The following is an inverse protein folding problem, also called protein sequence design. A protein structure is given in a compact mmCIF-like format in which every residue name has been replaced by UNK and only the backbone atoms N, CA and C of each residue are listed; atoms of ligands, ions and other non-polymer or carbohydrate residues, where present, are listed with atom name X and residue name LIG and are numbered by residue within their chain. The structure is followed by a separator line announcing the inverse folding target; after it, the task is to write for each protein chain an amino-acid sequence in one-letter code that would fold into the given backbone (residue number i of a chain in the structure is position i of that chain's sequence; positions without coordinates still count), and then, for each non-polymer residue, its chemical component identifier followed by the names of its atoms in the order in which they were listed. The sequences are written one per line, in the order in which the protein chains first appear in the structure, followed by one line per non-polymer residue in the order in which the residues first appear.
data_IF_127230400670
#
_entry.id   IF_127230400670
#
_cell.length_a   1.000
_cell.length_b   1.000
_cell.length_c   1.000
_cell.angle_alpha   90.00
_cell.angle_beta   90.00
_cell.angle_gamma   90.00
#
_symmetry.space_group_name_H-M   'P 1'
#
loop_
_entity.id
_entity.type
_entity.pdbx_description
1 polymer ?
#
# COMPACT_ATOMS: atom_id res chain seq x y z
N UNK A 1 -27.02 -48.61 39.56
CA UNK A 1 -27.84 -47.51 40.43
C UNK A 1 -27.04 -47.14 41.99
N UNK A 2 -26.44 -46.18 42.49
CA UNK A 2 -25.97 -46.18 43.68
C UNK A 2 -27.33 -46.90 44.88
N UNK A 3 -26.90 -47.68 45.46
CA UNK A 3 -27.82 -48.22 46.55
C UNK A 3 -27.48 -47.70 47.84
N UNK A 4 -26.31 -47.33 48.39
CA UNK A 4 -26.52 -47.12 49.56
C UNK A 4 -24.60 -46.08 49.48
N UNK A 5 -24.35 -44.78 50.46
CA UNK A 5 -23.12 -44.56 50.41
C UNK A 5 -22.73 -44.60 52.16
N UNK A 6 -21.96 -45.37 52.44
CA UNK A 6 -21.94 -45.49 54.07
C UNK A 6 -20.01 -44.96 54.24
N UNK A 7 -20.56 -43.95 55.34
CA UNK A 7 -18.42 -43.64 55.92
C UNK A 7 -18.05 -44.35 56.44
N UNK A 8 -16.88 -44.66 56.49
CA UNK A 8 -16.09 -45.33 57.39
C UNK A 8 -16.17 -44.69 59.04
N UNK A 9 -16.27 -45.30 59.88
CA UNK A 9 -15.88 -45.07 61.50
C UNK A 9 -14.90 -43.66 61.44
N UNK A 10 -13.66 -43.99 61.02
CA UNK A 10 -12.46 -43.22 60.86
C UNK A 10 -12.38 -41.72 59.66
N UNK A 11 -13.59 -42.09 59.09
CA UNK A 11 -13.54 -40.45 58.01
C UNK A 11 -13.21 -40.49 57.11
N UNK A 12 -11.88 -41.21 56.75
CA UNK A 12 -10.98 -40.99 55.74
C UNK A 12 -11.47 -41.74 54.42
N UNK A 13 -12.32 -43.07 54.92
CA UNK A 13 -13.29 -43.58 53.39
C UNK A 13 -14.25 -43.68 53.57
N UNK A 14 -15.30 -43.81 52.05
CA UNK A 14 -16.43 -43.96 52.10
C UNK A 14 -16.74 -45.13 51.10
N UNK A 15 -17.72 -46.19 51.49
CA UNK A 15 -18.11 -47.21 50.66
C UNK A 15 -19.58 -46.68 49.34
N UNK A 16 -19.37 -47.08 48.43
CA UNK A 16 -20.53 -47.14 47.49
C UNK A 16 -20.85 -48.47 46.88
N UNK A 17 -22.18 -49.01 47.10
CA UNK A 17 -22.44 -49.71 46.58
C UNK A 17 -23.03 -49.32 44.99
N UNK A 18 -22.18 -50.34 43.79
CA UNK A 18 -22.45 -50.12 42.52
C UNK A 18 -22.76 -51.38 42.29
N UNK A 19 -24.70 -51.15 41.63
CA UNK A 19 -24.89 -52.29 41.36
C UNK A 19 -25.08 -53.71 42.28
N UNK A 20 -25.01 -53.30 43.49
CA UNK A 20 -24.61 -54.39 44.63
C UNK A 20 -23.30 -54.47 44.87
N UNK A 21 -22.31 -54.11 44.74
CA UNK A 21 -20.69 -54.54 44.82
C UNK A 21 -20.23 -53.28 45.62
N UNK A 22 -20.08 -53.45 46.61
CA UNK A 22 -19.48 -52.49 47.35
C UNK A 22 -17.46 -51.95 46.65
N UNK A 23 -17.69 -50.51 46.85
CA UNK A 23 -16.38 -49.91 45.84
C UNK A 23 -15.81 -49.20 47.49
N UNK A 24 -14.59 -49.18 47.38
CA UNK A 24 -14.28 -48.21 48.99
C UNK A 24 -13.28 -47.02 47.78
N UNK A 25 -13.71 -45.86 48.42
CA UNK A 25 -12.76 -44.66 48.12
C UNK A 25 -12.44 -43.98 49.11
N UNK A 26 -11.04 -42.81 48.84
CA UNK A 26 -10.93 -41.98 49.78
C UNK A 26 -11.70 -40.99 50.61
N UNK A 27 -11.87 -39.92 50.93
CA UNK A 27 -12.80 -39.10 51.28
C UNK A 27 -12.49 -38.02 50.92
N UNK A 28 -10.99 -37.63 49.71
CA UNK A 28 -10.50 -36.24 49.53
C UNK A 28 -11.14 -36.19 48.21
N UNK A 29 -10.73 -35.63 47.60
CA UNK A 29 -10.98 -34.76 46.47
C UNK A 29 -11.07 -35.27 45.61
N UNK A 30 -10.03 -36.07 45.01
CA UNK A 30 -9.88 -37.59 43.92
C UNK A 30 -10.61 -38.55 44.01
N UNK A 31 -11.04 -38.65 45.71
CA UNK A 31 -11.35 -39.93 45.66
C UNK A 31 -13.24 -39.68 45.28
N UNK A 32 -13.90 -38.73 45.57
CA UNK A 32 -15.16 -38.05 45.33
C UNK A 32 -15.32 -38.26 43.92
N UNK A 33 -14.26 -37.99 42.96
CA UNK A 33 -14.14 -37.48 41.83
C UNK A 33 -14.25 -38.80 40.89
N UNK A 34 -13.51 -40.18 41.66
CA UNK A 34 -13.28 -41.32 41.16
C UNK A 34 -14.82 -42.13 41.40
N UNK A 35 -14.96 -41.56 42.24
CA UNK A 35 -16.70 -41.92 43.17
C UNK A 35 -17.82 -41.89 41.80
N UNK A 36 -17.83 -40.34 41.86
CA UNK A 36 -18.86 -39.94 40.53
C UNK A 36 -18.25 -40.42 39.47
N UNK A 37 -17.43 -40.28 38.92
CA UNK A 37 -17.33 -41.48 37.57
C UNK A 37 -17.37 -42.62 37.34
N UNK A 38 -17.16 -43.64 38.53
CA UNK A 38 -17.58 -44.95 38.47
C UNK A 38 -19.09 -44.87 39.11
N UNK A 39 -19.47 -44.47 39.63
CA UNK A 39 -21.15 -44.29 39.88
C UNK A 39 -22.15 -43.76 38.50
N UNK A 40 -21.51 -42.73 37.64
CA UNK A 40 -22.22 -42.04 36.64
C UNK A 40 -21.91 -43.60 35.73
N UNK A 41 -21.11 -43.98 35.72
CA UNK A 41 -20.91 -45.10 34.70
C UNK A 41 -21.59 -46.20 34.93
N UNK A 42 -21.69 -46.63 36.33
CA UNK A 42 -22.70 -47.79 36.43
C UNK A 42 -24.55 -47.57 36.58
N UNK A 43 -24.97 -46.08 35.82
CA UNK A 43 -26.15 -46.07 35.89
C UNK A 43 -26.54 -46.68 34.11
N UNK A 44 -27.70 -47.39 34.24
CA UNK A 44 -28.11 -47.41 33.30
C UNK A 44 -29.00 -46.85 31.62
N UNK A 45 -28.26 -46.45 30.48
CA UNK A 45 -28.43 -46.10 29.34
C UNK A 45 -29.15 -46.25 28.83
N UNK A 46 -29.78 -45.51 27.97
CA UNK A 46 -30.82 -45.60 27.05
C UNK A 46 -30.28 -45.60 25.97
N UNK A 47 -30.88 -46.45 24.79
CA UNK A 47 -30.20 -46.32 23.21
C UNK A 47 -31.26 -45.90 22.82
N UNK A 48 -31.19 -45.09 21.83
CA UNK A 48 -32.66 -44.63 20.87
C UNK A 48 -32.01 -43.99 19.35
N UNK A 49 -32.29 -45.16 18.77
CA UNK A 49 -31.58 -45.27 16.93
C UNK A 49 -30.02 -45.70 17.67
N UNK A 50 -29.55 -44.62 16.66
CA UNK A 50 -27.80 -45.00 17.01
C UNK A 50 -26.89 -43.98 18.46
N UNK A 51 -27.69 -43.30 18.92
CA UNK A 51 -27.68 -42.88 20.13
C UNK A 51 -27.86 -43.17 21.57
N UNK A 52 -27.16 -42.90 22.15
CA UNK A 52 -26.84 -43.36 23.39
C UNK A 52 -27.44 -42.59 24.57
N UNK A 53 -28.32 -42.70 25.79
CA UNK A 53 -28.28 -41.37 26.22
C UNK A 53 -28.24 -42.11 28.22
N UNK A 54 -27.68 -41.04 28.75
CA UNK A 54 -28.03 -40.80 29.58
C UNK A 54 -28.70 -40.29 30.84
N UNK A 55 -29.70 -40.77 31.92
CA UNK A 55 -30.70 -40.02 32.52
C UNK A 55 -30.02 -39.08 33.14
N UNK A 56 -30.19 -37.76 33.27
CA UNK A 56 -30.16 -36.49 33.90
C UNK A 56 -30.31 -36.58 34.83
N UNK A 57 -31.44 -37.05 35.66
CA UNK A 57 -32.03 -37.08 37.63
C UNK A 57 -30.54 -38.28 37.86
N UNK A 58 -30.90 -39.40 37.10
CA UNK A 58 -30.17 -40.64 38.13
C UNK A 58 -27.95 -39.76 38.26
N UNK A 59 -27.96 -38.91 36.93
CA UNK A 59 -27.01 -38.57 37.41
C UNK A 59 -26.47 -37.47 37.96
N UNK A 60 -27.56 -36.73 38.64
CA UNK A 60 -27.71 -35.54 39.36
C UNK A 60 -27.76 -36.31 41.16
N UNK A 61 -28.57 -37.35 41.09
CA UNK A 61 -28.88 -38.24 42.53
C UNK A 61 -27.25 -38.82 42.25
N UNK A 62 -26.77 -39.53 41.43
CA UNK A 62 -25.20 -39.79 41.92
C UNK A 62 -24.06 -38.79 42.48
N UNK A 63 -24.26 -37.94 42.11
CA UNK A 63 -23.23 -36.88 42.14
C UNK A 63 -23.88 -36.02 43.71
N UNK A 64 -25.20 -36.01 43.74
CA UNK A 64 -25.78 -35.35 45.15
C UNK A 64 -25.45 -36.40 46.10
N UNK A 65 -25.35 -37.89 45.86
CA UNK A 65 -24.98 -39.20 46.91
C UNK A 65 -23.65 -38.95 47.72
N UNK A 66 -22.85 -38.47 46.61
CA UNK A 66 -21.48 -38.47 46.60
C UNK A 66 -20.83 -37.17 47.36
N UNK A 67 -21.15 -36.37 47.15
CA UNK A 67 -20.92 -34.92 47.60
C UNK A 67 -22.02 -34.72 48.79
N UNK A 68 -22.49 -34.61 49.23
CA UNK A 68 -24.35 -34.29 50.14
C UNK A 68 -24.62 -35.89 50.77
N UNK A 69 -23.90 -36.87 51.23
CA UNK A 69 -24.61 -38.42 51.62
C UNK A 69 -25.71 -37.87 52.50
N UNK A 70 -25.82 -36.95 53.53
CA UNK A 70 -26.70 -36.70 54.13
C UNK A 70 -27.97 -35.53 53.90
N UNK A 71 -27.73 -35.44 52.48
CA UNK A 71 -28.96 -34.71 51.30
C UNK A 71 -28.64 -33.62 51.46
N UNK A 72 -28.97 -32.72 50.43
CA UNK A 72 -29.01 -31.19 49.81
C UNK A 72 -29.69 -30.57 50.93
N UNK A 73 -29.71 -29.32 51.81
CA UNK A 73 -29.70 -28.55 52.44
C UNK A 73 -30.20 -27.00 52.02
N UNK A 74 -29.10 -26.62 51.29
CA UNK A 74 -28.89 -24.85 50.59
C UNK A 74 -29.21 -25.48 48.98
N UNK A 75 -29.44 -23.75 48.61
CA UNK A 75 -29.50 -23.97 47.19
C UNK A 75 -28.12 -23.92 46.41
N UNK A 76 -27.16 -23.33 47.73
CA UNK A 76 -25.64 -23.58 47.02
C UNK A 76 -25.27 -24.74 46.65
N UNK A 77 -25.49 -25.63 47.61
CA UNK A 77 -25.10 -27.03 47.82
C UNK A 77 -25.50 -27.89 46.20
N UNK A 78 -27.07 -27.49 46.40
CA UNK A 78 -28.12 -27.66 45.15
C UNK A 78 -27.01 -27.32 43.89
N UNK A 79 -27.00 -26.07 43.12
CA UNK A 79 -25.31 -25.66 42.26
C UNK A 79 -24.48 -26.15 42.20
N UNK A 80 -24.34 -26.78 43.04
CA UNK A 80 -22.75 -27.15 43.06
C UNK A 80 -22.77 -28.71 42.45
N UNK A 81 -23.83 -29.32 42.79
CA UNK A 81 -24.65 -30.49 42.51
C UNK A 81 -24.37 -30.85 41.04
N UNK A 82 -25.58 -29.56 40.88
CA UNK A 82 -25.81 -29.02 39.24
C UNK A 82 -24.05 -28.98 38.09
N UNK A 83 -23.06 -28.24 38.58
CA UNK A 83 -22.22 -28.28 37.76
C UNK A 83 -21.41 -29.43 37.98
N UNK A 84 -20.71 -29.76 39.23
CA UNK A 84 -20.48 -31.05 38.93
C UNK A 84 -20.46 -32.11 38.43
N UNK A 85 -22.13 -31.94 38.10
CA UNK A 85 -22.38 -33.17 37.64
C UNK A 85 -22.35 -32.92 36.01
N UNK A 86 -22.82 -31.60 35.35
CA UNK A 86 -22.50 -31.01 33.60
C UNK A 86 -21.33 -31.56 33.46
N UNK A 87 -20.05 -31.39 34.46
CA UNK A 87 -18.61 -31.19 34.57
C UNK A 87 -18.14 -33.25 34.25
N UNK A 88 -18.60 -33.78 34.91
CA UNK A 88 -18.53 -35.13 35.32
C UNK A 88 -19.45 -36.24 33.94
N UNK A 89 -20.45 -35.63 33.42
CA UNK A 89 -21.20 -35.73 32.09
C UNK A 89 -20.28 -35.53 30.82
N UNK A 90 -20.05 -34.58 31.29
CA UNK A 90 -19.14 -33.96 30.18
C UNK A 90 -17.95 -34.48 29.97
N UNK A 91 -17.02 -35.20 31.27
CA UNK A 91 -16.02 -35.80 31.03
C UNK A 91 -16.44 -37.08 30.30
N UNK A 92 -17.10 -37.78 30.72
CA UNK A 92 -17.96 -39.04 30.34
C UNK A 92 -18.62 -39.06 28.87
N UNK A 93 -18.00 -38.23 28.21
CA UNK A 93 -18.72 -38.00 26.69
C UNK A 93 -19.95 -37.86 26.75
N UNK A 94 -20.66 -37.51 27.87
CA UNK A 94 -22.52 -37.00 27.66
C UNK A 94 -22.46 -35.56 27.42
N UNK A 95 -23.53 -35.02 26.88
CA UNK A 95 -23.78 -33.73 26.10
C UNK A 95 -24.36 -32.74 27.42
N UNK A 96 -25.39 -31.61 26.63
CA UNK A 96 -26.20 -30.77 27.63
C UNK A 96 -27.48 -31.71 27.63
N UNK A 97 -28.27 -31.50 28.48
CA UNK A 97 -29.90 -32.14 28.77
C UNK A 97 -30.57 -31.65 27.46
N UNK A 98 -31.09 -32.59 27.31
CA UNK A 98 -32.32 -32.76 26.31
C UNK A 98 -33.62 -33.64 26.84
N UNK A 99 -34.50 -33.38 26.46
CA UNK A 99 -36.10 -33.92 26.58
C UNK A 99 -36.56 -34.99 25.94
N UNK A 100 -36.81 -36.17 26.32
CA UNK A 100 -36.97 -37.15 25.50
C UNK A 100 -38.63 -37.69 25.75
N UNK A 101 -39.37 -37.90 24.61
CA UNK A 101 -40.20 -38.37 24.83
C UNK A 101 -41.45 -39.02 23.77
N UNK A 102 -42.47 -39.75 23.59
CA UNK A 102 -43.08 -40.42 22.96
C UNK A 102 -43.29 -39.79 21.49
N UNK A 103 -43.33 -40.12 20.12
CA UNK A 103 -42.75 -41.64 20.21
C UNK A 103 -40.99 -42.28 20.23
N UNK A 104 -40.32 -41.11 20.85
CA UNK A 104 -38.92 -41.88 20.49
C UNK A 104 -38.45 -42.41 21.95
N UNK A 105 -39.40 -42.39 23.15
CA UNK A 105 -38.94 -43.35 23.91
C UNK A 105 -40.52 -43.90 24.32
N UNK A 106 -40.79 -44.19 25.05
CA UNK A 106 -42.14 -45.48 25.43
C UNK A 106 -42.38 -44.04 26.66
N UNK A 107 -43.80 -43.89 27.00
CA UNK A 107 -44.25 -42.42 28.08
C UNK A 107 -43.54 -42.89 29.43
N UNK A 108 -43.72 -44.05 29.75
CA UNK A 108 -42.72 -44.24 30.97
C UNK A 108 -41.62 -44.28 31.33
N UNK A 109 -41.14 -43.62 30.22
CA UNK A 109 -39.35 -43.47 30.26
C UNK A 109 -39.24 -41.79 29.81
N UNK A 110 -40.28 -41.27 29.95
CA UNK A 110 -40.07 -39.54 28.79
C UNK A 110 -39.19 -38.63 30.07
N UNK A 111 -38.71 -37.63 29.77
CA UNK A 111 -37.46 -37.14 30.56
C UNK A 111 -36.33 -36.26 30.12
N UNK A 112 -36.08 -35.86 31.25
CA UNK A 112 -34.76 -35.20 30.74
C UNK A 112 -33.53 -36.66 30.95
N UNK A 113 -32.78 -36.38 29.64
CA UNK A 113 -31.26 -37.17 29.58
C UNK A 113 -30.48 -36.26 28.39
N UNK A 114 -28.92 -36.88 29.32
CA UNK A 114 -27.80 -35.96 28.77
C UNK A 114 -27.69 -37.29 27.06
N UNK A 115 -27.82 -36.80 26.11
CA UNK A 115 -27.24 -37.73 24.83
C UNK A 115 -25.40 -37.96 25.57
N UNK A 116 -25.02 -39.35 24.60
CA UNK A 116 -23.63 -39.74 24.81
C UNK A 116 -23.24 -39.16 23.15
N UNK A 117 -22.26 -38.16 23.30
CA UNK A 117 -21.63 -37.80 21.97
C UNK A 117 -20.62 -39.15 21.80
N UNK A 118 -20.75 -39.04 20.21
CA UNK A 118 -19.86 -40.31 20.14
C UNK A 118 -18.34 -40.05 20.40
N UNK A 119 -17.86 -41.36 20.79
CA UNK A 119 -16.63 -41.23 21.38
C UNK A 119 -15.45 -40.69 20.17
N UNK A 120 -14.33 -39.88 20.38
CA UNK A 120 -13.82 -39.30 19.74
C UNK A 120 -13.28 -40.35 18.39
N UNK A 121 -14.07 -40.91 17.44
CA UNK A 121 -13.45 -41.39 16.70
C UNK A 121 -12.65 -40.60 15.58
N UNK A 122 -11.20 -41.61 15.15
CA UNK A 122 -10.87 -40.73 14.21
C UNK A 122 -11.29 -41.32 12.98
N UNK A 123 -12.70 -41.79 12.63
CA UNK A 123 -13.37 -41.91 11.75
C UNK A 123 -14.67 -41.06 11.82
N UNK A 124 -14.36 -40.22 12.61
CA UNK A 124 -15.33 -38.81 12.20
C UNK A 124 -14.88 -37.68 11.43
N UNK A 125 -16.12 -37.78 10.39
CA UNK A 125 -15.82 -36.54 9.23
C UNK A 125 -16.53 -35.14 9.17
N UNK A 126 -15.73 -34.15 9.52
CA UNK A 126 -15.92 -33.06 9.35
C UNK A 126 -16.70 -32.73 8.40
N UNK A 127 -18.36 -32.17 7.79
CA UNK A 127 -19.20 -32.28 6.64
C UNK A 127 -18.63 -31.45 5.90
N UNK A 128 -17.81 -31.57 4.87
CA UNK A 128 -17.29 -30.17 3.84
C UNK A 128 -18.07 -29.56 3.46
N UNK A 129 -19.33 -29.18 3.51
CA UNK A 129 -20.59 -28.21 3.36
C UNK A 129 -20.36 -26.77 3.96
N UNK A 130 -20.79 -27.41 5.43
CA UNK A 130 -20.18 -26.58 6.44
C UNK A 130 -19.07 -25.73 6.34
N UNK A 131 -17.95 -26.24 6.24
CA UNK A 131 -16.39 -25.73 5.95
C UNK A 131 -16.68 -24.30 4.89
N UNK A 132 -17.16 -25.38 3.70
CA UNK A 132 -17.14 -24.90 2.18
C UNK A 132 -18.14 -23.25 2.24
N UNK A 133 -19.29 -23.51 3.12
CA UNK A 133 -20.16 -21.92 3.10
C UNK A 133 -19.77 -21.25 3.70
N UNK A 134 -18.90 -21.53 4.79
CA UNK A 134 -18.20 -20.54 5.63
C UNK A 134 -17.38 -19.90 5.02
N UNK A 135 -16.28 -20.57 4.13
CA UNK A 135 -15.30 -19.59 3.41
C UNK A 135 -16.32 -18.70 2.25
N UNK A 136 -17.42 -19.29 1.86
CA UNK A 136 -18.03 -18.27 0.57
C UNK A 136 -18.21 -17.05 1.79
N UNK A 137 -18.99 -17.03 2.88
CA UNK A 137 -18.85 -15.92 3.52
C UNK A 137 -17.65 -14.97 4.12
N UNK A 138 -16.63 -16.18 3.69
CA UNK A 138 -15.00 -14.81 3.67
C UNK A 138 -14.91 -13.62 3.64
N UNK A 139 -14.88 -12.25 4.57
CA UNK A 139 -14.92 -11.31 3.94
C UNK A 139 -13.46 -10.93 3.15
N UNK A 140 -13.36 -9.98 2.36
CA UNK A 140 -12.01 -9.26 1.79
C UNK A 140 -11.12 -8.42 2.38
N UNK A 141 -9.96 -8.56 2.71
CA UNK A 141 -9.11 -7.97 3.88
C UNK A 141 -9.54 -6.29 3.62
N UNK A 142 -8.53 -5.87 4.39
CA UNK A 142 -8.36 -4.71 4.14
C UNK A 142 -6.75 -4.28 3.87
N UNK A 143 -6.04 -5.00 3.99
CA UNK A 143 -4.62 -5.37 3.95
C UNK A 143 -3.76 -5.40 2.57
N UNK A 144 -4.70 -6.66 2.01
CA UNK A 144 -3.61 -7.83 1.17
C UNK A 144 -5.21 -7.71 0.38
N UNK A 145 -4.78 -7.94 -1.11
CA UNK A 145 -6.51 -8.56 -2.31
C UNK A 145 -6.65 -9.83 -2.13
N UNK A 146 -7.00 -10.21 -1.20
CA UNK A 146 -7.82 -11.39 -0.09
C UNK A 146 -8.66 -11.69 0.40
N UNK A 147 -9.21 -12.60 -0.04
CA UNK A 147 -10.31 -13.16 1.20
C UNK A 147 -9.55 -13.76 2.34
N UNK A 148 -10.19 -13.47 3.71
CA UNK A 148 -9.51 -14.00 4.60
C UNK A 148 -10.72 -14.59 6.07
N UNK A 149 -10.21 -15.91 6.73
CA UNK A 149 -11.09 -15.88 7.27
C UNK A 149 -10.58 -16.08 8.71
N UNK A 150 -10.37 -16.04 10.22
CA UNK A 150 -9.77 -16.88 10.94
C UNK A 150 -10.43 -18.17 11.23
N UNK A 151 -8.87 -19.16 11.30
CA UNK A 151 -9.32 -20.61 11.38
C UNK A 151 -9.93 -20.93 12.32
N UNK A 152 -9.84 -20.13 14.20
CA UNK A 152 -10.87 -20.31 15.01
C UNK A 152 -12.42 -20.32 14.85
N UNK A 153 -12.76 -19.84 13.64
CA UNK A 153 -14.49 -19.80 13.25
C UNK A 153 -14.69 -20.95 12.72
N UNK A 154 -13.82 -21.50 11.35
CA UNK A 154 -14.19 -22.68 11.17
C UNK A 154 -13.72 -24.46 11.67
N UNK A 155 -13.07 -24.28 12.52
CA UNK A 155 -12.21 -24.77 13.87
C UNK A 155 -14.09 -24.94 14.98
N UNK A 156 -14.46 -23.67 15.51
CA UNK A 156 -15.52 -23.94 16.32
C UNK A 156 -16.54 -24.52 15.81
N UNK A 157 -16.92 -24.01 13.86
CA UNK A 157 -17.84 -24.60 13.82
C UNK A 157 -17.94 -25.99 13.29
N UNK A 158 -16.96 -27.03 12.93
CA UNK A 158 -16.89 -27.79 12.71
C UNK A 158 -17.08 -28.92 14.15
N UNK A 159 -16.47 -27.93 15.35
CA UNK A 159 -16.78 -28.52 16.83
C UNK A 159 -17.75 -28.75 17.01
N UNK A 160 -18.50 -27.48 16.93
CA UNK A 160 -19.96 -27.51 17.25
C UNK A 160 -21.11 -28.85 16.77
N UNK A 161 -20.64 -29.04 15.06
CA UNK A 161 -20.77 -29.54 14.16
C UNK A 161 -20.66 -31.42 14.67
N UNK A 162 -19.47 -31.64 14.67
CA UNK A 162 -18.93 -33.15 14.97
C UNK A 162 -19.01 -33.35 16.73
N UNK A 163 -19.24 -32.68 17.99
CA UNK A 163 -18.78 -33.06 18.89
C UNK A 163 -20.11 -32.08 19.77
N UNK A 164 -20.59 -31.41 19.24
CA UNK A 164 -21.43 -30.62 20.13
C UNK A 164 -21.34 -29.56 20.96
N UNK A 165 -19.95 -29.34 20.74
CA UNK A 165 -18.94 -28.30 21.90
C UNK A 165 -17.81 -27.27 21.01
N UNK A 166 -17.40 -26.56 22.03
CA UNK A 166 -16.82 -25.34 21.41
C UNK A 166 -15.80 -25.86 21.67
N UNK A 167 -14.64 -25.60 20.49
CA UNK A 167 -13.37 -25.79 20.07
C UNK A 167 -12.33 -25.80 21.17
N UNK A 168 -12.21 -25.02 22.11
CA UNK A 168 -11.73 -24.48 23.52
C UNK A 168 -12.09 -25.91 24.36
N UNK A 169 -12.76 -26.57 24.23
CA UNK A 169 -13.74 -27.43 24.95
C UNK A 169 -13.09 -29.39 25.11
N UNK A 170 -12.13 -29.13 23.53
CA UNK A 170 -12.21 -30.65 23.41
C UNK A 170 -10.56 -30.76 23.64
N UNK A 171 -10.48 -31.91 23.38
CA UNK A 171 -9.12 -32.59 24.20
C UNK A 171 -8.31 -32.02 22.84
N UNK A 172 -7.04 -32.68 23.44
CA UNK A 172 -5.71 -31.77 21.85
C UNK A 172 -5.65 -33.05 21.01
N UNK A 173 -6.38 -34.39 20.93
CA UNK A 173 -6.54 -35.03 19.62
C UNK A 173 -7.75 -34.86 19.14
N UNK A 174 -8.78 -34.15 19.41
CA UNK A 174 -9.63 -33.84 18.80
C UNK A 174 -9.77 -32.70 18.03
N UNK A 175 -8.81 -31.91 18.73
CA UNK A 175 -8.64 -30.24 18.13
C UNK A 175 -7.87 -30.92 17.30
N UNK A 176 -6.16 -31.65 16.63
CA UNK A 176 -5.39 -31.84 15.73
C UNK A 176 -6.49 -32.59 14.92
N UNK A 177 -7.38 -33.59 15.10
CA UNK A 177 -8.56 -33.90 14.17
C UNK A 177 -9.38 -33.16 13.04
N UNK A 178 -10.19 -32.01 13.97
CA UNK A 178 -10.72 -31.30 13.23
C UNK A 178 -9.92 -30.37 12.02
N UNK A 179 -8.39 -30.03 12.74
CA UNK A 179 -7.27 -28.80 12.12
C UNK A 179 -7.21 -29.53 11.48
N UNK A 180 -6.60 -30.85 11.12
CA UNK A 180 -6.73 -31.94 9.56
C UNK A 180 -7.58 -31.81 8.60
N UNK A 181 -8.51 -31.75 9.42
CA UNK A 181 -10.01 -32.22 8.21
C UNK A 181 -10.00 -31.04 7.33
N UNK A 182 -9.96 -29.88 8.49
CA UNK A 182 -10.10 -28.46 7.85
C UNK A 182 -9.75 -27.85 7.27
N UNK A 183 -8.37 -27.87 7.51
CA UNK A 183 -7.05 -27.84 6.60
C UNK A 183 -7.18 -28.67 5.33
N UNK A 184 -7.60 -29.86 5.22
CA UNK A 184 -7.98 -30.21 4.06
C UNK A 184 -8.90 -30.08 2.62
N UNK A 185 -9.77 -29.67 3.53
CA UNK A 185 -11.16 -28.79 2.83
C UNK A 185 -11.02 -28.03 2.53
N UNK A 186 -10.21 -26.88 2.91
CA UNK A 186 -10.24 -25.69 2.54
C UNK A 186 -9.04 -25.47 1.57
N UNK A 187 -7.92 -26.24 1.69
CA UNK A 187 -6.78 -26.68 0.83
C UNK A 187 -7.74 -27.10 -0.86
N UNK A 188 -8.50 -28.02 -0.66
CA UNK A 188 -9.56 -28.23 -1.98
C UNK A 188 -10.33 -27.30 -2.44
N UNK A 189 -10.73 -26.29 -1.83
CA UNK A 189 -11.32 -25.06 -2.45
C UNK A 189 -10.38 -24.01 -2.74
N UNK A 190 -9.26 -24.31 -2.77
CA UNK A 190 -7.93 -23.25 -2.32
C UNK A 190 -7.76 -22.59 -2.31
N UNK A 191 -7.86 -22.66 -1.10
CA UNK A 191 -7.60 -21.36 0.26
C UNK A 191 -5.85 -22.20 0.76
N UNK A 192 -5.59 -21.64 1.10
CA UNK A 192 -4.20 -21.65 1.93
C UNK A 192 -4.14 -21.53 3.80
N UNK A 193 -3.65 -21.75 4.64
CA UNK A 193 -3.50 -21.79 5.74
C UNK A 193 -2.37 -20.49 6.19
N UNK A 194 -2.24 -19.22 6.59
CA UNK A 194 -1.43 -17.93 7.16
C UNK A 194 -1.41 -18.33 8.73
N UNK A 195 -0.17 -19.46 8.94
CA UNK A 195 0.00 -19.19 10.44
C UNK A 195 0.25 -18.02 11.01
N UNK A 196 1.03 -16.83 10.39
CA UNK A 196 1.41 -15.82 11.30
C UNK A 196 0.54 -14.51 12.09
N UNK A 197 -0.27 -15.42 12.67
CA UNK A 197 -0.99 -15.23 13.61
C UNK A 197 -1.18 -15.98 14.71
N UNK A 198 -1.26 -15.86 16.00
CA UNK A 198 -1.50 -17.08 17.06
C UNK A 198 -2.45 -18.18 16.92
N UNK A 199 -3.38 -17.93 15.73
CA UNK A 199 -4.57 -18.83 15.75
C UNK A 199 -5.07 -19.18 14.20
N UNK A 200 -3.69 -18.40 13.37
CA UNK A 200 -3.86 -18.21 11.53
C UNK A 200 -5.47 -18.07 11.08
N UNK A 201 -5.07 -17.69 10.23
CA UNK A 201 -6.21 -17.98 8.93
C UNK A 201 -6.18 -18.29 7.61
N UNK A 202 -7.59 -18.94 6.92
CA UNK A 202 -7.24 -19.01 5.97
C UNK A 202 -7.19 -17.94 5.01
N UNK A 203 -6.48 -18.16 4.24
CA UNK A 203 -6.60 -16.90 2.70
C UNK A 203 -6.72 -17.52 1.32
N UNK A 204 -7.50 -16.56 0.78
CA UNK A 204 -7.39 -17.14 -0.67
C UNK A 204 -7.36 -15.76 -1.71
N UNK A 205 -6.30 -15.67 -2.39
CA UNK A 205 -5.96 -14.82 -3.58
C UNK A 205 -7.66 -14.01 -4.16
N UNK A 206 -7.67 -12.91 -4.19
CA UNK A 206 -8.78 -12.30 -5.48
C UNK A 206 -8.27 -12.62 -6.67
N UNK A 207 -9.39 -12.90 -7.83
CA UNK A 207 -9.11 -12.81 -9.03
C UNK A 207 -8.98 -11.43 -9.29
N UNK A 208 -8.30 -11.52 -10.42
CA UNK A 208 -7.41 -10.33 -10.75
C UNK A 208 -8.71 -9.72 -12.08
N UNK A 209 -9.02 -8.66 -12.23
CA UNK A 209 -9.52 -8.39 -13.56
C UNK A 209 -8.64 -7.61 -14.33
N UNK A 210 -8.00 -8.02 -15.13
CA UNK A 210 -6.76 -7.51 -15.85
C UNK A 210 -7.42 -6.71 -17.23
N UNK A 211 -8.49 -6.66 -17.47
CA UNK A 211 -9.02 -5.86 -18.54
C UNK A 211 -9.53 -4.03 -17.94
N UNK A 212 -10.39 -4.17 -16.41
CA UNK A 212 -10.01 -2.90 -16.12
C UNK A 212 -8.71 -2.54 -15.14
N UNK A 213 -8.10 -3.48 -14.84
CA UNK A 213 -6.74 -2.91 -14.66
C UNK A 213 -6.21 -2.36 -15.65
N UNK A 214 -5.89 -2.69 -16.75
CA UNK A 214 -4.87 -2.01 -18.08
C UNK A 214 -6.01 -1.12 -18.63
N UNK A 215 -7.26 -0.94 -18.27
CA UNK A 215 -7.93 0.74 -18.55
C UNK A 215 -7.43 1.63 -17.77
N UNK A 216 -7.75 1.26 -16.45
CA UNK A 216 -7.53 2.25 -15.33
C UNK A 216 -5.90 2.77 -15.59
N UNK A 217 -5.30 2.10 -15.73
CA UNK A 217 -3.51 2.55 -15.99
C UNK A 217 -3.57 3.34 -16.92
N UNK A 218 -4.05 2.54 -18.15
CA UNK A 218 -4.22 3.79 -19.50
C UNK A 218 -4.64 4.61 -19.23
N UNK A 219 -5.57 4.89 -18.72
CA UNK A 219 -6.28 6.41 -18.51
C UNK A 219 -5.39 6.98 -17.42
N UNK A 220 -4.82 6.93 -16.30
CA UNK A 220 -3.93 7.36 -15.86
C UNK A 220 -3.14 8.16 -16.75
N UNK A 221 -2.22 6.51 -17.66
CA UNK A 221 -0.94 7.30 -17.88
C UNK A 221 -0.79 8.46 -19.09
N UNK A 222 -2.32 8.46 -19.81
CA UNK A 222 -2.85 8.85 -20.30
C UNK A 222 -3.19 10.86 -19.76
N UNK A 223 -3.85 10.94 -18.41
CA UNK A 223 -3.62 11.94 -18.31
C UNK A 223 -2.75 12.78 -17.64
N UNK A 224 -1.49 11.92 -17.46
CA UNK A 224 -0.11 12.37 -16.94
C UNK A 224 0.36 12.66 -17.96
N UNK A 225 0.39 12.34 -19.56
CA UNK A 225 0.58 12.93 -20.66
C UNK A 225 2.56 12.95 -21.00
N UNK A 226 2.57 11.64 -20.41
CA UNK A 226 4.32 11.45 -20.19
C UNK A 226 5.16 12.41 -19.06
N UNK A 227 4.53 13.11 -18.23
CA UNK A 227 4.83 13.54 -16.86
C UNK A 227 5.28 11.77 -15.63
N UNK A 228 6.27 12.08 -15.28
CA UNK A 228 6.52 11.28 -13.58
C UNK A 228 5.32 10.66 -13.22
N UNK A 229 5.22 9.69 -13.03
CA UNK A 229 4.15 9.32 -12.30
C UNK A 229 4.45 8.47 -10.98
N UNK A 230 3.54 8.84 -9.49
CA UNK A 230 4.08 8.34 -8.39
C UNK A 230 3.61 6.83 -8.36
N UNK A 231 5.02 6.17 -7.33
CA UNK A 231 4.33 4.76 -7.73
C UNK A 231 2.82 3.79 -6.86
N UNK A 232 3.04 4.69 -5.70
CA UNK A 232 1.37 4.70 -5.11
C UNK A 232 0.50 5.29 -5.35
N UNK A 233 0.28 5.83 -6.87
CA UNK A 233 -0.46 6.36 -7.46
C UNK A 233 -1.09 5.06 -8.62
N UNK A 234 -0.06 4.51 -9.30
CA UNK A 234 0.22 3.74 -9.71
C UNK A 234 -0.73 2.10 -9.51
N UNK A 235 -0.22 1.94 -8.14
CA UNK A 235 -0.72 0.76 -7.37
C UNK A 235 -1.75 0.71 -6.92
N UNK A 236 -2.05 2.00 -6.66
CA UNK A 236 -3.76 2.35 -5.97
C UNK A 236 -4.60 2.15 -7.29
N UNK A 237 -4.35 2.81 -8.58
CA UNK A 237 -5.13 2.56 -9.79
C UNK A 237 -5.18 1.22 -10.35
N UNK A 238 -4.04 0.32 -10.43
CA UNK A 238 -4.03 -1.24 -10.70
C UNK A 238 -4.98 -1.79 -9.54
N UNK A 239 -5.10 -2.00 -8.42
CA UNK A 239 -5.71 -2.48 -7.76
C UNK A 239 -7.36 -1.86 -7.74
N UNK A 240 -7.46 -0.90 -7.73
CA UNK A 240 -8.78 0.13 -7.67
C UNK A 240 -9.66 -0.68 -9.18
N UNK A 241 -8.59 -1.11 -10.47
CA UNK A 241 -8.75 -1.81 -11.58
C UNK A 241 -8.95 -3.31 -11.38
N UNK A 242 -8.07 -4.38 -10.95
CA UNK A 242 -7.94 -5.39 -10.78
C UNK A 242 -9.23 -6.01 -9.89
N UNK A 243 -9.63 -5.04 -8.76
CA UNK A 243 -10.24 -5.33 -7.76
C UNK A 243 -11.71 -4.73 -7.34
N UNK A 244 -11.78 -3.49 -7.75
CA UNK A 244 -12.85 -2.57 -7.64
C UNK A 244 -12.54 -1.76 -6.25
N UNK A 245 -11.51 -1.89 -5.81
CA UNK A 245 -10.72 -1.26 -4.48
C UNK A 245 -9.19 -0.99 -4.03
N UNK A 246 -9.27 -0.17 -3.26
CA UNK A 246 -7.67 -0.30 -2.59
C UNK A 246 -7.09 -0.82 -1.47
N UNK A 247 -6.10 -1.29 -1.76
CA UNK A 247 -5.51 -1.79 -0.04
C UNK A 247 -4.42 -1.32 0.45
N UNK A 248 -4.05 -1.34 1.58
CA UNK A 248 -3.10 -0.56 2.02
C UNK A 248 -1.48 -1.10 1.68
N UNK A 249 -1.24 -2.68 1.47
CA UNK A 249 -0.23 -3.38 1.03
C UNK A 249 0.17 -2.93 -0.35
N UNK A 250 1.35 -2.50 -0.53
CA UNK A 250 2.12 -1.75 -1.81
C UNK A 250 2.98 -2.92 -2.74
N UNK A 251 2.61 -4.26 -2.06
CA UNK A 251 2.38 -4.96 -2.48
C UNK A 251 1.19 -5.56 -3.81
N UNK A 252 2.11 -5.67 -4.97
CA UNK A 252 1.37 -6.11 -5.85
C UNK A 252 1.54 -7.82 -6.04
N UNK A 253 0.25 -8.12 -6.43
CA UNK A 253 0.44 -10.04 -6.91
C UNK A 253 1.00 -10.15 -8.26
N UNK A 254 1.89 -11.09 -8.42
CA UNK A 254 2.56 -11.24 -9.57
C UNK A 254 2.46 -11.21 -11.00
N UNK A 255 0.76 -11.41 -10.73
CA UNK A 255 -0.11 -11.11 -12.28
C UNK A 255 -0.27 -9.24 -12.64
N UNK A 256 -0.40 -9.01 -11.48
CA UNK A 256 -1.11 -7.45 -11.51
C UNK A 256 0.69 -6.35 -11.56
N UNK A 257 1.70 -7.27 -11.39
CA UNK A 257 3.08 -6.21 -11.30
C UNK A 257 3.61 -6.70 -12.51
N UNK A 258 2.86 -7.73 -13.54
CA UNK A 258 2.93 -7.97 -14.94
C UNK A 258 2.66 -7.19 -15.69
N UNK A 259 1.17 -6.95 -15.63
CA UNK A 259 0.35 -5.90 -16.21
C UNK A 259 0.84 -4.38 -15.81
N UNK A 260 1.04 -4.04 -14.74
CA UNK A 260 1.70 -2.39 -14.53
C UNK A 260 2.98 -2.39 -15.10
N UNK A 261 3.96 -3.44 -15.07
CA UNK A 261 5.34 -3.26 -16.11
C UNK A 261 4.96 -3.34 -17.88
N UNK A 262 4.07 -3.78 -18.24
CA UNK A 262 3.66 -3.91 -19.83
C UNK A 262 2.85 -3.25 -19.73
N UNK A 263 2.16 -2.53 -19.10
CA UNK A 263 1.33 -0.92 -19.43
C UNK A 263 2.17 0.12 -19.24
N UNK A 264 2.87 0.67 -18.80
CA UNK A 264 4.03 1.66 -18.58
C UNK A 264 4.72 1.12 -19.60
N UNK A 265 5.74 0.02 -19.87
CA UNK A 265 6.18 -0.22 -21.40
C UNK A 265 5.52 0.47 -22.67
N UNK A 266 4.35 -0.14 -22.72
CA UNK A 266 3.02 0.50 -23.67
C UNK A 266 3.30 1.85 -23.96
N UNK A 267 3.28 2.41 -22.63
CA UNK A 267 2.86 3.92 -22.54
C UNK A 267 4.23 4.32 -22.78
N UNK A 268 5.56 4.09 -22.97
CA UNK A 268 6.96 4.44 -23.05
C UNK A 268 7.58 5.14 -21.66
N UNK A 269 6.93 4.91 -20.80
CA UNK A 269 7.59 4.63 -19.13
C UNK A 269 8.85 3.19 -19.09
N UNK A 270 9.59 3.85 -17.77
CA UNK A 270 10.31 2.57 -17.62
C UNK A 270 9.58 1.91 -16.20
N UNK A 271 9.60 0.52 -16.98
CA UNK A 271 8.84 -0.36 -15.89
C UNK A 271 9.65 -0.07 -14.32
N UNK A 272 10.73 0.52 -13.83
CA UNK A 272 11.16 0.19 -12.84
C UNK A 272 11.25 1.55 -11.81
N UNK A 273 10.49 2.08 -10.92
CA UNK A 273 10.48 3.29 -10.88
C UNK A 273 11.97 3.81 -9.95
N UNK A 274 11.80 4.84 -10.34
CA UNK A 274 12.90 5.77 -9.51
C UNK A 274 12.85 7.07 -8.51
N UNK A 275 13.22 7.18 -7.46
CA UNK A 275 13.04 7.89 -6.10
C UNK A 275 11.43 7.78 -5.75
N UNK A 276 10.70 7.02 -6.50
CA UNK A 276 9.48 6.33 -5.62
C UNK A 276 8.38 6.75 -7.13
N UNK A 277 8.61 7.17 -8.44
CA UNK A 277 7.95 7.48 -9.31
C UNK A 277 8.45 6.39 -10.38
N UNK A 278 7.30 6.32 -11.33
CA UNK A 278 7.69 5.88 -12.31
C UNK A 278 8.17 6.69 -13.86
N UNK A 279 9.21 6.54 -14.36
CA UNK A 279 9.48 8.15 -15.20
C UNK A 279 9.43 7.92 -16.46
N UNK A 280 9.01 8.55 -17.58
CA UNK A 280 8.68 8.33 -19.34
C UNK A 280 10.43 8.05 -20.06
N UNK A 281 10.23 7.37 -20.52
CA UNK A 281 11.43 7.54 -21.49
C UNK A 281 12.23 7.98 -21.72
N UNK A 282 13.29 8.63 -22.36
CA UNK A 282 13.93 9.87 -22.33
C UNK A 282 13.95 9.93 -24.08
N UNK A 283 13.12 11.48 -24.20
CA UNK A 283 12.45 11.08 -25.57
C UNK A 283 14.22 11.48 -26.77
N UNK A 284 14.12 10.06 -27.83
CA UNK A 284 14.80 9.97 -28.44
C UNK A 284 14.77 10.76 -29.94
N UNK A 285 16.25 11.81 -30.04
CA UNK A 285 16.01 12.55 -31.35
C UNK A 285 16.66 11.44 -32.40
N UNK A 286 15.81 11.87 -33.94
CA UNK A 286 15.80 11.73 -35.24
C UNK A 286 17.57 11.86 -35.45
N UNK A 287 18.33 10.67 -35.96
CA UNK A 287 19.89 10.61 -36.50
C UNK A 287 20.05 12.05 -37.23
N UNK A 288 19.03 12.09 -37.91
CA UNK A 288 19.35 13.37 -39.25
C UNK A 288 19.08 15.01 -37.84
N UNK A 289 18.48 15.11 -37.16
CA UNK A 289 17.97 15.96 -36.31
C UNK A 289 19.27 15.79 -35.51
N UNK A 290 20.05 14.97 -34.91
CA UNK A 290 21.54 15.06 -33.92
C UNK A 290 22.61 15.36 -35.00
N UNK A 291 22.60 15.23 -36.31
CA UNK A 291 23.46 15.06 -37.17
C UNK A 291 23.53 16.91 -37.35
N UNK A 292 22.68 17.59 -37.63
CA UNK A 292 22.48 18.86 -38.53
C UNK A 292 21.61 19.52 -37.26
N UNK A 293 22.13 19.41 -35.81
CA UNK A 293 20.93 19.84 -34.51
C UNK A 293 21.34 21.75 -34.23
N UNK A 294 22.73 21.93 -35.00
CA UNK A 294 22.85 23.36 -34.71
C UNK A 294 22.55 24.47 -36.08
N UNK A 295 22.64 23.14 -37.08
CA UNK A 295 22.02 24.01 -38.08
C UNK A 295 20.06 24.63 -38.17
N UNK A 296 19.72 23.46 -37.66
CA UNK A 296 18.31 23.05 -36.98
C UNK A 296 18.08 24.60 -36.21
N UNK A 297 18.68 24.38 -35.03
CA UNK A 297 18.16 25.35 -34.59
C UNK A 297 18.72 26.62 -34.63
N UNK A 298 19.70 27.12 -35.47
CA UNK A 298 20.18 28.13 -35.75
C UNK A 298 18.85 29.15 -37.64
N UNK A 299 17.92 27.89 -38.02
CA UNK A 299 17.21 28.23 -38.93
C UNK A 299 16.15 29.10 -38.38
N UNK A 300 15.88 28.68 -36.84
CA UNK A 300 14.32 28.75 -36.63
C UNK A 300 14.50 30.60 -35.87
N UNK A 301 13.35 30.83 -36.56
CA UNK A 301 13.09 32.59 -36.44
C UNK A 301 12.94 32.92 -34.66
N UNK A 302 13.78 34.04 -34.17
CA UNK A 302 13.63 34.17 -32.93
C UNK A 302 12.09 35.19 -32.44
N UNK A 303 11.92 35.32 -31.58
CA UNK A 303 10.75 36.13 -30.94
C UNK A 303 11.61 37.06 -29.97
N UNK A 304 10.73 38.55 -30.60
CA UNK A 304 11.30 39.11 -29.39
C UNK A 304 10.39 39.92 -28.11
N UNK A 305 10.73 39.83 -26.78
CA UNK A 305 9.97 40.00 -25.75
C UNK A 305 10.36 41.17 -25.16
N UNK A 306 9.91 41.56 -24.18
CA UNK A 306 10.03 42.19 -23.04
C UNK A 306 12.00 42.28 -21.97
N UNK A 307 12.30 40.58 -21.71
CA UNK A 307 13.19 40.30 -22.02
C UNK A 307 14.35 40.32 -22.93
N UNK A 308 14.26 40.39 -23.97
CA UNK A 308 15.23 39.96 -25.51
C UNK A 308 14.75 39.22 -26.12
N UNK A 309 15.33 38.29 -27.22
CA UNK A 309 15.05 37.94 -27.81
C UNK A 309 15.18 36.44 -27.46
N UNK A 310 13.95 35.64 -28.00
CA UNK A 310 13.83 34.12 -27.81
C UNK A 310 13.57 33.73 -28.64
N UNK A 311 13.62 32.30 -28.56
CA UNK A 311 13.13 30.47 -29.34
C UNK A 311 11.52 30.85 -28.69
N UNK A 312 11.08 30.38 -29.58
CA UNK A 312 9.70 29.39 -29.04
C UNK A 312 9.84 27.68 -28.78
N UNK A 313 9.74 27.44 -26.91
CA UNK A 313 9.99 25.90 -27.18
C UNK A 313 8.84 25.24 -27.92
N UNK A 314 7.87 25.20 -28.73
CA UNK A 314 7.54 24.88 -29.93
C UNK A 314 8.13 24.83 -30.76
N UNK A 315 8.36 25.89 -31.55
CA UNK A 315 9.84 25.90 -32.75
C UNK A 315 10.84 25.20 -32.40
N UNK A 316 11.28 25.09 -31.51
CA UNK A 316 12.83 24.06 -31.14
C UNK A 316 12.36 23.08 -31.24
N UNK A 317 11.15 22.54 -30.62
CA UNK A 317 10.60 20.86 -30.46
C UNK A 317 10.39 20.76 -32.53
N UNK A 318 9.22 21.40 -32.56
CA UNK A 318 9.58 21.46 -34.33
C UNK A 318 10.72 21.18 -35.32
N UNK A 319 11.61 21.99 -34.74
CA UNK A 319 12.68 21.67 -35.21
C UNK A 319 13.64 20.46 -35.51
N UNK A 320 13.12 19.75 -33.85
CA UNK A 320 14.12 18.67 -33.53
C UNK A 320 13.12 17.08 -34.41
N UNK A 321 11.89 17.64 -34.91
CA UNK A 321 11.23 16.61 -35.23
C UNK A 321 10.73 16.13 -34.41
N UNK A 322 10.67 16.51 -32.80
CA UNK A 322 9.97 16.11 -32.37
C UNK A 322 8.88 16.42 -31.69
N UNK A 323 7.57 15.92 -32.72
CA UNK A 323 6.39 15.75 -32.40
C UNK A 323 5.85 14.90 -31.24
N UNK A 324 4.87 15.70 -30.59
CA UNK A 324 3.63 15.20 -29.45
C UNK A 324 4.40 14.28 -28.09
N UNK A 325 5.18 15.24 -27.76
CA UNK A 325 5.72 15.09 -26.03
C UNK A 325 5.41 16.10 -25.06
N UNK A 326 5.43 15.53 -24.17
CA UNK A 326 4.80 16.64 -23.02
C UNK A 326 5.72 17.59 -22.52
N UNK A 327 5.22 18.29 -21.60
CA UNK A 327 5.75 19.80 -21.39
C UNK A 327 7.30 19.23 -20.55
N UNK A 328 6.94 18.08 -19.76
CA UNK A 328 7.42 18.12 -18.58
C UNK A 328 9.21 17.17 -19.51
N UNK A 329 8.92 16.25 -20.63
CA UNK A 329 9.42 15.60 -21.62
C UNK A 329 10.40 16.74 -22.33
N UNK A 330 9.33 17.81 -22.72
CA UNK A 330 10.26 19.40 -23.52
C UNK A 330 11.24 19.67 -22.67
N UNK A 331 10.69 20.00 -21.81
CA UNK A 331 11.94 20.49 -20.33
C UNK A 331 12.96 19.76 -20.49
N UNK A 332 12.80 18.58 -20.18
CA UNK A 332 13.99 17.68 -19.91
C UNK A 332 14.75 17.23 -20.90
N UNK A 333 14.08 17.53 -21.99
CA UNK A 333 15.17 17.25 -23.56
C UNK A 333 16.16 18.71 -23.95
N UNK A 334 15.48 19.72 -23.75
CA UNK A 334 16.06 21.11 -23.94
C UNK A 334 17.24 21.03 -22.66
N UNK A 335 17.16 20.32 -21.26
CA UNK A 335 18.01 19.92 -20.52
C UNK A 335 19.62 19.43 -20.65
N UNK A 336 18.72 18.30 -22.11
CA UNK A 336 20.04 17.34 -22.51
C UNK A 336 21.41 17.94 -22.82
N UNK A 337 22.32 17.18 -22.42
CA UNK A 337 23.66 17.80 -22.94
C UNK A 337 24.13 18.27 -23.73
N UNK A 338 23.58 17.48 -24.78
CA UNK A 338 23.11 17.81 -26.32
C UNK A 338 22.90 18.92 -27.09
N UNK A 339 21.70 19.16 -26.49
CA UNK A 339 20.39 20.35 -27.25
C UNK A 339 20.98 21.60 -26.21
N UNK A 340 21.52 21.33 -24.92
CA UNK A 340 21.66 22.47 -23.74
C UNK A 340 23.15 23.14 -24.53
N UNK A 341 24.11 21.92 -25.05
CA UNK A 341 25.23 22.32 -25.74
C UNK A 341 25.37 23.12 -27.12
N UNK A 342 24.52 22.80 -27.85
CA UNK A 342 24.04 23.59 -28.98
C UNK A 342 23.21 25.27 -28.87
N UNK A 343 22.52 24.86 -27.82
CA UNK A 343 21.32 26.29 -27.62
C UNK A 343 23.06 27.02 -26.74
N UNK A 344 23.49 26.70 -26.12
CA UNK A 344 24.70 27.40 -26.13
C UNK A 344 25.94 27.98 -26.77
N UNK A 345 26.10 26.82 -27.74
CA UNK A 345 26.82 27.90 -29.22
C UNK A 345 26.38 28.47 -29.79
N UNK A 346 24.87 28.90 -29.66
CA UNK A 346 24.03 29.62 -30.71
C UNK A 346 23.98 31.07 -29.69
N UNK A 347 24.40 31.10 -28.54
CA UNK A 347 24.38 31.80 -27.67
C UNK A 347 22.98 32.35 -26.78
N UNK A 348 21.92 30.95 -26.82
CA UNK A 348 20.99 30.79 -25.55
C UNK A 348 21.09 30.44 -24.41
N UNK A 349 20.39 30.44 -23.54
CA UNK A 349 20.01 30.06 -22.36
C UNK A 349 19.77 28.87 -22.33
N UNK A 350 19.98 27.82 -21.33
CA UNK A 350 19.22 26.39 -20.98
C UNK A 350 17.96 26.49 -20.41
N UNK A 351 17.89 27.37 -19.63
CA UNK A 351 16.69 27.52 -18.62
C UNK A 351 15.18 28.02 -19.44
N UNK A 352 14.41 28.08 -18.94
CA UNK A 352 12.97 27.75 -19.80
C UNK A 352 12.34 29.06 -18.99
N UNK A 353 12.14 30.46 -19.56
CA UNK A 353 11.01 31.42 -19.49
C UNK A 353 9.73 31.39 -19.43
N UNK A 354 9.02 31.59 -17.97
CA UNK A 354 7.37 31.53 -19.14
C UNK A 354 7.30 33.13 -19.47
N UNK A 355 6.57 33.43 -20.76
CA UNK A 355 6.27 34.47 -21.07
C UNK A 355 4.69 34.67 -21.24
N UNK A 356 4.59 35.82 -20.87
CA UNK A 356 2.74 36.22 -20.74
C UNK A 356 2.36 36.77 -22.44
N UNK A 357 1.42 36.82 -23.16
CA UNK A 357 0.48 36.89 -24.06
C UNK A 357 1.38 39.04 -24.30
N UNK A 358 1.51 39.36 -23.39
CA UNK A 358 1.78 40.75 -23.52
C UNK A 358 3.20 41.23 -23.42
N UNK A 359 3.76 39.97 -22.69
CA UNK A 359 5.46 40.08 -22.44
C UNK A 359 6.23 40.14 -24.19
N UNK A 360 5.31 40.13 -25.40
CA UNK A 360 5.84 39.50 -26.44
C UNK A 360 6.27 41.18 -27.35
N UNK A 361 6.68 41.07 -28.49
CA UNK A 361 6.51 42.32 -28.99
C UNK A 361 6.61 41.98 -30.71
N UNK A 362 5.67 42.18 -31.24
CA UNK A 362 4.55 42.45 -30.91
C UNK A 362 3.84 41.95 -29.86
N UNK A 363 2.87 42.68 -29.04
CA UNK A 363 2.08 41.81 -28.00
C UNK A 363 1.18 40.83 -29.34
N UNK A 364 1.21 39.58 -28.39
CA UNK A 364 0.42 38.60 -29.11
C UNK A 364 -1.38 38.77 -28.46
N UNK A 365 -2.04 37.89 -29.80
CA UNK A 365 -3.91 38.53 -29.14
C UNK A 365 -4.04 37.06 -29.05
N UNK A 366 -3.26 36.07 -28.39
CA UNK A 366 -3.41 35.12 -27.61
C UNK A 366 -3.68 35.05 -26.31
N UNK A 367 -4.26 34.55 -24.92
CA UNK A 367 -4.38 34.06 -24.15
C UNK A 367 -2.98 33.24 -23.42
N UNK A 368 -2.78 32.39 -23.98
CA UNK A 368 -1.79 30.91 -23.58
C UNK A 368 -0.36 31.74 -23.21
N UNK A 369 0.10 31.68 -21.74
CA UNK A 369 1.73 31.94 -21.63
C UNK A 369 2.12 30.60 -22.30
N UNK A 370 3.44 31.22 -22.91
CA UNK A 370 4.41 30.31 -23.47
C UNK A 370 5.81 30.34 -23.05
N UNK A 371 5.93 29.14 -22.59
CA UNK A 371 7.83 29.06 -22.71
C UNK A 371 8.71 29.39 -23.54
N UNK A 372 9.91 30.16 -23.36
CA UNK A 372 10.99 30.57 -24.32
C UNK A 372 12.10 30.16 -23.63
N UNK A 373 13.21 30.57 -24.59
CA UNK A 373 14.51 30.00 -24.48
C UNK A 373 15.20 31.20 -24.91
N UNK A 374 15.53 32.43 -24.04
CA UNK A 374 16.51 33.31 -23.82
C UNK A 374 17.80 33.57 -24.53
N UNK A 375 17.88 34.15 -25.74
CA UNK A 375 19.55 34.67 -25.78
C UNK A 375 20.06 35.06 -24.77
N UNK A 376 21.34 34.44 -24.64
CA UNK A 376 22.16 34.79 -23.50
C UNK A 376 22.73 35.89 -24.15
N UNK A 377 22.96 36.72 -23.08
CA UNK A 377 24.00 38.31 -23.01
C UNK A 377 25.24 37.72 -22.35
N UNK A 378 26.20 37.65 -23.48
CA UNK A 378 27.48 37.41 -22.65
C UNK A 378 28.23 37.94 -22.62
N UNK A 379 28.86 38.38 -21.27
CA UNK A 379 30.04 39.72 -21.21
C UNK A 379 31.44 38.87 -21.91
N UNK A 380 32.31 39.59 -22.59
CA UNK A 380 33.21 39.10 -22.71
C UNK A 380 34.16 39.75 -21.70
N UNK A 381 35.20 38.99 -21.35
CA UNK A 381 36.26 39.34 -20.44
C UNK A 381 37.75 38.88 -21.07
N UNK A 382 38.32 40.65 -21.53
CA UNK A 382 39.60 40.43 -22.37
C UNK A 382 40.44 41.69 -21.16
N UNK A 383 41.44 41.36 -20.09
CA UNK A 383 41.83 42.42 -19.15
C UNK A 383 42.80 43.04 -20.10
N UNK A 384 43.01 42.47 -21.11
CA UNK A 384 44.31 43.39 -22.19
C UNK A 384 43.41 44.19 -22.80
N UNK A 385 42.00 44.34 -22.71
CA UNK A 385 41.12 45.20 -23.87
C UNK A 385 41.57 46.68 -23.22
N UNK A 386 41.58 47.33 -24.74
CA UNK A 386 41.75 49.38 -23.88
C UNK A 386 40.63 49.77 -24.73
N UNK A 387 40.18 50.57 -24.28
CA UNK A 387 39.49 52.04 -24.88
C UNK A 387 39.64 53.18 -24.73
N UNK A 388 39.24 53.68 -25.26
CA UNK A 388 39.60 55.23 -25.67
C UNK A 388 38.62 56.47 -26.15
N UNK A 389 38.11 56.43 -25.69
CA UNK A 389 36.65 57.49 -26.27
C UNK A 389 37.03 58.75 -25.91
N UNK A 390 37.81 59.46 -24.91
CA UNK A 390 37.89 60.65 -25.02
C UNK A 390 39.72 60.56 -25.37
N UNK A 391 39.94 61.81 -26.11
CA UNK A 391 41.04 61.95 -26.77
C UNK A 391 42.53 61.79 -25.60
N UNK A 392 43.56 60.66 -26.28
CA UNK A 392 44.76 60.71 -25.29
C UNK A 392 44.53 59.94 -23.86
N UNK A 393 43.32 59.50 -23.32
CA UNK A 393 42.86 59.17 -22.37
C UNK A 393 42.52 57.50 -22.28
N UNK A 394 43.61 56.58 -22.58
CA UNK A 394 43.28 55.11 -22.01
C UNK A 394 42.36 54.48 -20.97
N UNK A 395 41.36 54.28 -21.09
CA UNK A 395 41.09 52.99 -19.57
C UNK A 395 41.24 51.36 -20.11
N UNK A 396 41.59 50.59 -19.48
CA UNK A 396 41.27 48.72 -19.57
C UNK A 396 39.89 48.78 -19.23
N UNK A 397 39.41 48.32 -20.20
CA UNK A 397 37.90 47.42 -20.45
C UNK A 397 37.72 46.20 -20.38
N UNK A 398 38.23 45.46 -18.89
CA UNK A 398 38.29 43.80 -19.16
C UNK A 398 37.02 43.47 -18.95
N UNK A 399 35.62 43.99 -19.37
CA UNK A 399 34.55 43.23 -19.32
C UNK A 399 33.55 44.23 -20.12
N UNK A 400 33.19 43.61 -21.68
CA UNK A 400 32.47 44.67 -22.11
C UNK A 400 30.80 43.14 -22.57
N UNK A 401 29.96 43.32 -22.70
CA UNK A 401 28.74 43.17 -22.78
C UNK A 401 28.04 44.16 -24.06
N UNK A 402 27.43 43.39 -25.62
CA UNK A 402 26.94 44.56 -26.14
C UNK A 402 25.70 43.91 -26.90
N UNK A 403 24.93 43.90 -26.51
CA UNK A 403 23.33 43.06 -27.50
C UNK A 403 23.85 43.59 -29.00
N UNK A 404 24.52 42.29 -29.59
CA UNK A 404 24.63 42.75 -31.30
C UNK A 404 23.22 42.66 -32.34
N UNK A 405 22.37 42.96 -31.51
CA UNK A 405 20.91 42.47 -32.53
C UNK A 405 20.50 43.74 -32.17
N UNK A 406 20.54 44.99 -30.96
CA UNK A 406 19.98 46.33 -31.07
C UNK A 406 21.32 47.08 -30.87
N UNK A 407 22.49 46.50 -31.35
CA UNK A 407 23.15 47.55 -31.08
C UNK A 407 23.74 48.37 -30.10
N UNK A 408 23.55 47.13 -29.00
CA UNK A 408 23.16 48.23 -27.56
C UNK A 408 24.34 47.63 -26.04
N UNK A 409 25.28 48.79 -25.60
CA UNK A 409 25.64 48.27 -24.78
C UNK A 409 25.04 47.87 -23.59
N UNK A 410 25.31 46.80 -23.14
CA UNK A 410 24.85 46.46 -21.55
C UNK A 410 25.07 46.27 -20.49
N UNK A 411 26.60 45.80 -21.07
CA UNK A 411 27.72 46.10 -19.40
C UNK A 411 29.13 46.65 -20.22
N UNK A 412 29.58 47.38 -19.04
CA UNK A 412 31.03 48.10 -19.95
C UNK A 412 31.76 48.21 -18.56
N UNK A 413 32.66 47.03 -18.23
CA UNK A 413 33.77 47.68 -16.92
C UNK A 413 34.97 48.57 -17.57
N UNK A 414 35.05 49.81 -16.84
CA UNK A 414 36.29 50.97 -17.20
C UNK A 414 37.04 50.91 -16.05
N UNK A 415 38.70 50.39 -16.16
CA UNK A 415 39.20 50.79 -15.00
C UNK A 415 40.90 51.24 -15.28
N UNK A 416 41.18 52.13 -14.72
CA UNK A 416 42.21 53.21 -14.79
C UNK A 416 42.27 54.55 -14.26
N UNK A 417 43.03 55.08 -14.47
CA UNK A 417 42.83 56.49 -13.32
C UNK A 417 41.74 57.02 -13.04
N UNK A 418 41.34 57.87 -12.46
CA UNK A 418 39.93 58.46 -11.96
C UNK A 418 39.68 59.35 -13.15
N UNK A 419 40.59 60.23 -13.74
CA UNK A 419 40.34 60.91 -14.67
C UNK A 419 40.19 60.68 -15.95
N UNK A 420 40.55 59.59 -16.63
CA UNK A 420 40.89 58.58 -17.68
C UNK A 420 39.46 58.26 -17.57
N UNK A 421 39.07 57.76 -16.39
CA UNK A 421 37.43 57.06 -16.53
C UNK A 421 36.75 58.03 -16.37
N UNK A 422 36.59 58.94 -15.83
CA UNK A 422 35.56 60.10 -15.55
C UNK A 422 35.35 60.42 -17.17
N UNK A 423 36.82 60.94 -17.83
CA UNK A 423 36.74 61.68 -19.32
C UNK A 423 36.58 60.56 -20.19
N UNK A 424 36.18 59.27 -20.38
CA UNK A 424 36.06 58.27 -21.06
C UNK A 424 34.28 57.95 -21.02
N UNK A 425 34.03 58.37 -19.58
CA UNK A 425 32.87 58.29 -19.12
C UNK A 425 31.50 59.38 -19.92
N UNK A 426 32.07 60.48 -19.88
CA UNK A 426 31.52 61.46 -20.30
C UNK A 426 31.75 61.53 -21.45
N UNK A 427 32.55 61.13 -22.36
CA UNK A 427 32.83 60.96 -23.86
C UNK A 427 31.69 60.07 -24.10
N UNK A 428 31.28 58.65 -23.26
CA UNK A 428 30.61 57.78 -23.73
C UNK A 428 29.14 58.19 -23.46
N UNK A 429 28.43 59.27 -22.45
CA UNK A 429 27.47 59.81 -22.18
C UNK A 429 26.79 60.82 -22.76
N UNK A 430 28.28 61.91 -23.61
CA UNK A 430 27.60 63.15 -24.33
C UNK A 430 28.15 63.16 -24.98
N UNK A 431 28.85 62.40 -26.07
CA UNK A 431 29.47 61.93 -27.41
C UNK A 431 28.45 61.80 -28.63
N UNK A 432 26.87 61.68 -28.10
CA UNK A 432 25.60 61.32 -29.07
C UNK A 432 25.04 59.89 -29.05
N UNK A 433 24.34 59.56 -30.00
CA UNK A 433 23.61 58.28 -29.39
C UNK A 433 24.31 57.18 -29.95
N UNK A 434 25.62 57.19 -30.89
CA UNK A 434 26.29 56.03 -31.44
C UNK A 434 27.66 56.11 -31.16
N UNK A 435 27.88 55.03 -30.61
CA UNK A 435 29.36 55.38 -30.42
C UNK A 435 30.01 53.84 -31.15
N UNK A 436 31.49 53.98 -31.23
CA UNK A 436 32.27 52.63 -32.10
C UNK A 436 32.85 52.12 -30.77
N UNK A 437 32.70 51.08 -30.20
CA UNK A 437 34.01 50.24 -29.54
C UNK A 437 34.66 49.54 -30.23
N UNK A 438 35.49 49.31 -30.67
CA UNK A 438 36.78 48.99 -31.58
C UNK A 438 36.26 48.86 -32.77
N UNK A 439 35.78 47.97 -33.61
CA UNK A 439 34.93 47.51 -35.17
C UNK A 439 33.04 47.46 -34.85
N UNK A 440 32.84 47.63 -33.80
CA UNK A 440 31.33 47.16 -33.24
C UNK A 440 30.82 48.65 -32.74
N UNK A 441 29.74 49.27 -34.01
CA UNK A 441 28.58 50.00 -33.89
C UNK A 441 28.27 49.77 -32.59
N UNK A 442 27.85 50.87 -31.74
CA UNK A 442 26.97 51.09 -30.74
C UNK A 442 25.93 51.96 -30.49
N UNK A 443 24.83 51.63 -29.96
CA UNK A 443 23.45 53.09 -29.81
C UNK A 443 23.53 52.72 -28.16
N UNK A 444 23.56 53.87 -27.88
CA UNK A 444 23.31 54.46 -26.67
C UNK A 444 22.15 55.15 -26.31
N UNK A 445 21.21 54.19 -26.06
CA UNK A 445 19.68 54.99 -26.26
C UNK A 445 19.26 54.51 -24.73
N UNK A 446 18.62 55.78 -23.96
CA UNK A 446 18.07 55.31 -22.40
C UNK A 446 19.13 55.26 -21.40
N UNK A 447 20.22 56.21 -21.73
CA UNK A 447 21.89 56.08 -20.96
C UNK A 447 21.30 56.56 -19.37
N UNK A 448 20.15 57.21 -18.93
CA UNK A 448 19.71 57.74 -17.72
C UNK A 448 18.96 56.47 -16.84
N UNK A 449 19.28 55.42 -17.32
CA UNK A 449 18.40 54.33 -16.76
C UNK A 449 19.31 53.49 -16.82
N UNK A 450 20.48 53.82 -16.65
CA UNK A 450 22.02 52.49 -16.18
C UNK A 450 22.09 52.50 -15.17
N UNK A 451 22.37 51.62 -14.37
CA UNK A 451 22.97 51.22 -12.92
C UNK A 451 24.27 51.59 -13.06
N UNK A 452 24.95 52.64 -12.50
CA UNK A 452 26.09 52.94 -12.26
C UNK A 452 27.27 52.56 -10.78
N UNK A 453 28.07 50.98 -10.87
CA UNK A 453 28.44 51.22 -9.41
C UNK A 453 29.97 51.43 -9.80
N UNK A 454 30.50 52.27 -8.76
CA UNK A 454 31.81 52.72 -9.05
C UNK A 454 32.70 52.38 -7.41
N UNK A 455 33.79 51.72 -7.70
CA UNK A 455 34.67 51.04 -6.54
C UNK A 455 35.89 51.89 -6.41
N UNK A 456 36.91 52.27 -5.74
CA UNK A 456 38.18 52.59 -5.62
C UNK A 456 39.24 50.91 -5.50
N UNK A 457 39.89 51.12 -6.51
CA UNK A 457 40.88 49.90 -6.72
C UNK A 457 41.70 50.03 -5.47
N UNK A 458 42.19 49.11 -4.55
CA UNK A 458 42.94 49.13 -3.69
C UNK A 458 44.89 49.35 -4.20
#
# INVERSE_FOLDING_TARGET
MIQSVTRAADGNTFTLALNGEPRTYTNDKEGKRQAILDGLNAIETMAVGEDVYLPSNESLQVVAAVLYPGGIQTEAAYQTVCQVTERACAHLGYGGEVELGPPVVPFARRGAYRRHYPPVDAHLVVDAHLVSDELVLAGTGSSFPRQEIACTILWNKAALAVYGRHWSKLTAAAQSLIQTQVDAIAAQDGWEKDDSTATGSYTKPLPVDEATARSRLDDLLRRENGSPVLVSNVIYQAQLGAYGRGFYSNELAPALQTIVSETLQARGYRPTPQDGEYRPLPVTLAAAAETNLQEKLAALSPVMTEFGQALLLPDVMDALDVASISEWQAEHLVADDRIAQALRQLGYQTELTWCQPYHFRPKRDDHEARRVILKEVRVQNDPARKLSLAQGLAVLTPALAIDDVDETLVYLEMVGAKQSVKANWAALVGGGKVHWLGRKRIRLDGMKEHVKIQATLP
#
